data_IF_845710131800
#
_entry.id   IF_845710131800
#
_cell.length_a   1.000
_cell.length_b   1.000
_cell.length_c   1.000
_cell.angle_alpha   90.00
_cell.angle_beta   90.00
_cell.angle_gamma   90.00
#
_symmetry.space_group_name_H-M   'P 1'
#
loop_
_entity.id
_entity.type
_entity.pdbx_description
1 polymer ?
#
# COMPACT_ATOMS: atom_id res chain seq x y z
N UNK A 1 -18.09 -32.63 9.92
CA UNK A 1 -17.83 -30.68 9.97
C UNK A 1 -18.55 -30.28 9.45
N UNK A 2 -19.65 -29.81 9.45
CA UNK A 2 -19.96 -28.27 8.45
C UNK A 2 -19.04 -27.43 8.00
N UNK A 3 -18.28 -27.11 6.51
CA UNK A 3 -17.72 -26.11 6.32
C UNK A 3 -18.55 -25.11 5.44
N UNK A 4 -18.44 -24.22 6.86
CA UNK A 4 -19.37 -22.80 6.96
C UNK A 4 -18.67 -21.90 5.95
N UNK A 5 -18.78 -22.41 4.65
CA UNK A 5 -18.11 -21.20 3.85
C UNK A 5 -19.05 -20.07 3.71
N UNK A 6 -18.80 -19.10 5.05
CA UNK A 6 -19.10 -17.46 5.08
C UNK A 6 -18.83 -17.62 3.44
N UNK A 7 -20.33 -16.67 2.44
CA UNK A 7 -19.70 -16.22 1.51
C UNK A 7 -19.02 -14.73 1.70
N UNK A 8 -17.42 -14.57 1.38
CA UNK A 8 -16.80 -13.80 1.72
C UNK A 8 -17.22 -12.40 1.40
N UNK A 9 -16.99 -11.64 2.28
CA UNK A 9 -18.02 -10.08 2.87
C UNK A 9 -17.41 -9.31 1.40
N UNK A 10 -17.99 -9.26 0.13
CA UNK A 10 -17.96 -7.64 -0.34
C UNK A 10 -17.10 -6.86 0.52
N UNK A 11 -16.41 -5.87 0.88
CA UNK A 11 -15.91 -4.98 1.27
C UNK A 11 -16.70 -3.86 0.79
N UNK A 12 -17.53 -3.17 1.36
CA UNK A 12 -18.07 -1.55 0.96
C UNK A 12 -16.85 -0.69 0.36
N UNK A 13 -17.22 0.73 -0.69
CA UNK A 13 -16.21 1.51 -0.96
C UNK A 13 -16.20 2.41 0.39
N UNK A 14 -16.71 2.46 1.27
CA UNK A 14 -15.76 3.13 2.62
C UNK A 14 -14.90 2.78 2.87
N UNK A 15 -14.88 1.34 3.34
CA UNK A 15 -13.83 0.26 3.89
C UNK A 15 -12.72 0.17 2.94
N UNK A 16 -13.01 0.24 1.87
CA UNK A 16 -11.84 0.22 0.73
C UNK A 16 -10.94 1.14 0.64
N UNK A 17 -11.89 2.79 0.44
CA UNK A 17 -11.33 4.14 0.67
C UNK A 17 -10.79 4.19 1.70
N UNK A 18 -10.88 3.68 3.04
CA UNK A 18 -10.08 3.98 4.37
C UNK A 18 -9.10 3.02 4.14
N UNK A 19 -9.35 1.56 3.75
CA UNK A 19 -7.93 0.95 3.44
C UNK A 19 -6.88 1.51 2.91
N UNK A 20 -7.19 1.88 1.22
CA UNK A 20 -5.45 2.76 0.81
C UNK A 20 -5.29 4.14 1.29
N UNK A 21 -6.40 4.87 1.81
CA UNK A 21 -5.72 5.99 2.78
C UNK A 21 -4.71 5.56 3.78
N UNK A 22 -5.01 4.80 4.30
CA UNK A 22 -4.20 4.01 5.61
C UNK A 22 -2.73 3.82 5.00
N UNK A 23 -2.60 2.89 3.76
CA UNK A 23 -1.70 2.40 3.19
C UNK A 23 -0.94 3.51 2.76
N UNK A 24 -1.69 4.60 2.21
CA UNK A 24 -1.00 6.14 1.62
C UNK A 24 -0.15 6.80 2.86
N UNK A 25 -1.20 6.92 3.63
CA UNK A 25 -0.79 7.64 5.21
C UNK A 25 0.53 7.32 5.69
N UNK A 26 0.97 5.75 5.55
CA UNK A 26 2.44 5.36 5.87
C UNK A 26 3.37 5.79 5.17
N UNK A 27 3.50 6.60 3.90
CA UNK A 27 4.59 7.33 3.36
C UNK A 27 4.71 8.63 3.94
N UNK A 28 3.95 9.39 4.76
CA UNK A 28 4.44 10.97 5.06
C UNK A 28 4.85 10.62 6.17
N UNK A 29 5.11 9.53 7.16
CA UNK A 29 5.60 9.23 8.52
C UNK A 29 7.25 8.61 8.17
N UNK A 30 7.15 7.44 7.01
CA UNK A 30 7.81 6.28 7.23
C UNK A 30 7.56 5.35 7.99
N UNK A 31 6.66 5.16 8.83
CA UNK A 31 6.45 4.58 9.68
C UNK A 31 6.33 3.08 9.40
N UNK A 32 7.33 2.51 9.87
CA UNK A 32 7.53 0.55 9.31
C UNK A 32 6.72 -0.14 10.12
N UNK A 33 6.37 0.01 11.29
CA UNK A 33 5.49 -0.78 12.05
C UNK A 33 4.56 -0.58 12.22
N UNK A 34 3.86 0.68 11.56
CA UNK A 34 2.62 1.02 11.02
C UNK A 34 2.46 0.20 9.70
N UNK A 35 3.29 -0.18 8.56
CA UNK A 35 3.51 -0.60 7.32
C UNK A 35 3.44 -2.16 7.59
N UNK A 36 4.33 -2.80 8.91
CA UNK A 36 4.01 -3.88 9.60
C UNK A 36 2.78 -4.80 9.20
N UNK A 37 1.61 -3.82 10.08
CA UNK A 37 0.16 -4.48 10.47
C UNK A 37 -0.64 -4.35 9.76
N UNK A 38 -0.58 -3.84 8.43
CA UNK A 38 -1.14 -3.60 6.84
C UNK A 38 -1.16 -4.34 6.28
N UNK A 39 0.29 -4.66 6.09
CA UNK A 39 0.44 -5.52 5.16
C UNK A 39 0.16 -7.30 5.25
N UNK A 40 -0.31 -7.69 4.64
CA UNK A 40 -0.40 -9.40 4.41
C UNK A 40 0.49 -10.47 4.27
N UNK A 41 0.90 -11.31 4.86
CA UNK A 41 1.97 -12.75 4.92
C UNK A 41 2.49 -12.69 3.31
N UNK A 42 1.29 -12.19 1.86
CA UNK A 42 1.22 -12.40 0.80
C UNK A 42 1.30 -11.41 0.08
N UNK A 43 1.77 -10.69 0.71
CA UNK A 43 2.02 -9.10 -0.32
C UNK A 43 2.72 -9.00 -1.02
N UNK A 44 2.43 -8.45 -2.12
CA UNK A 44 3.83 -8.19 -3.08
C UNK A 44 3.10 -6.84 -3.72
N UNK A 45 4.61 -6.10 -3.66
CA UNK A 45 4.72 -5.01 -4.16
C UNK A 45 5.63 -4.93 -5.66
N UNK A 46 5.00 -3.96 -6.56
CA UNK A 46 5.64 -4.64 -8.08
C UNK A 46 5.71 -3.04 -8.96
N UNK A 47 7.09 -2.25 -8.82
CA UNK A 47 7.21 -1.44 -9.27
C UNK A 47 7.14 -1.15 -11.31
N UNK A 48 6.40 0.44 -11.44
CA UNK A 48 6.42 -0.23 -12.87
C UNK A 48 6.95 1.80 -13.24
N UNK A 49 6.92 2.04 -14.34
CA UNK A 49 7.23 1.53 -15.63
C UNK A 49 8.40 0.47 -15.68
N UNK A 50 8.57 -0.68 -16.09
CA UNK A 50 9.80 -1.61 -16.37
C UNK A 50 11.12 -1.25 -16.84
N UNK A 51 11.00 -0.38 -17.80
CA UNK A 51 11.47 0.87 -18.34
C UNK A 51 12.62 1.63 -17.04
N UNK A 52 12.08 1.45 -16.05
CA UNK A 52 12.89 2.71 -15.18
C UNK A 52 14.16 2.15 -14.28
N UNK A 53 14.17 0.49 -14.77
CA UNK A 53 15.04 -0.08 -13.72
C UNK A 53 15.15 0.08 -12.29
N UNK A 54 13.77 0.15 -11.63
CA UNK A 54 13.43 -0.03 -10.74
C UNK A 54 13.52 -1.59 -9.83
N UNK A 55 13.70 -1.53 -8.50
CA UNK A 55 13.69 -2.91 -7.73
C UNK A 55 12.84 -3.76 -8.17
N UNK A 56 13.12 -5.13 -8.60
CA UNK A 56 12.40 -5.81 -8.90
C UNK A 56 11.00 -5.78 -7.45
N UNK A 57 10.25 -6.85 -7.69
CA UNK A 57 9.51 -7.28 -6.88
C UNK A 57 9.56 -7.28 -5.37
N UNK A 58 8.88 -6.65 -4.66
CA UNK A 58 9.07 -6.94 -3.17
C UNK A 58 8.32 -7.41 -2.40
N UNK A 59 8.57 -8.37 -1.25
CA UNK A 59 7.72 -9.03 -0.61
C UNK A 59 7.09 -7.88 0.56
N UNK A 60 6.74 -8.70 1.79
CA UNK A 60 5.97 -7.70 2.55
C UNK A 60 7.67 -7.23 3.19
N UNK A 61 8.40 -8.76 3.79
CA UNK A 61 9.69 -7.74 4.50
C UNK A 61 10.63 -7.20 3.39
N UNK A 62 10.71 -7.19 2.23
CA UNK A 62 11.80 -6.22 1.35
C UNK A 62 11.09 -5.12 1.49
N UNK A 63 9.30 -5.05 1.23
CA UNK A 63 9.49 -3.62 1.10
C UNK A 63 9.47 -2.55 2.30
N UNK A 64 9.12 -3.22 3.69
CA UNK A 64 9.90 -2.69 5.14
C UNK A 64 11.16 -2.32 5.17
N UNK A 65 11.49 -2.87 4.55
CA UNK A 65 13.14 -2.76 4.86
C UNK A 65 14.09 -1.46 3.55
N UNK A 66 12.96 -2.11 2.44
CA UNK A 66 12.99 -0.73 1.65
C UNK A 66 12.60 0.77 2.19
N UNK A 67 11.53 0.63 2.88
CA UNK A 67 10.88 1.89 4.00
C UNK A 67 11.76 2.26 5.04
N UNK A 68 12.69 1.65 5.57
CA UNK A 68 13.19 1.82 6.49
C UNK A 68 14.97 2.61 5.86
N UNK A 69 15.28 2.15 4.93
CA UNK A 69 16.30 2.60 4.23
C UNK A 69 16.15 4.02 3.50
N UNK A 70 14.73 3.97 3.37
CA UNK A 70 14.63 5.57 2.28
C UNK A 70 14.45 6.46 3.60
N UNK A 71 13.70 6.19 5.02
CA UNK A 71 14.07 6.90 6.29
C UNK A 71 14.96 7.49 6.97
N UNK A 72 15.99 6.44 6.08
CA UNK A 72 17.89 7.26 6.10
C UNK A 72 18.19 8.36 5.66
N UNK A 73 17.73 8.32 4.53
CA UNK A 73 17.82 9.81 3.78
C UNK A 73 16.41 10.76 3.50
N UNK A 74 15.72 10.59 4.16
CA UNK A 74 14.48 11.56 4.09
C UNK A 74 13.92 11.20 5.16
N UNK A 75 13.41 12.56 5.65
CA UNK A 75 12.38 12.96 6.56
C UNK A 75 11.05 12.45 6.12
N UNK A 76 10.58 12.81 4.99
CA UNK A 76 8.77 12.28 4.24
C UNK A 76 9.04 11.95 2.92
N UNK A 77 7.81 11.17 2.76
CA UNK A 77 7.24 10.86 0.75
C UNK A 77 6.08 11.02 0.63
N UNK A 78 5.29 12.15 0.99
CA UNK A 78 3.99 12.78 1.32
C UNK A 78 3.48 12.63 0.07
N UNK A 79 2.39 11.61 -0.37
CA UNK A 79 1.34 11.38 -0.93
C UNK A 79 0.38 11.61 -0.73
N UNK A 80 -0.23 13.06 -2.19
CA UNK A 80 -1.41 13.38 -2.18
C UNK A 80 -2.34 12.71 -3.16
N UNK A 81 -3.15 12.42 -2.31
CA UNK A 81 -4.57 11.66 -3.62
C UNK A 81 -4.98 12.85 -4.41
N UNK A 82 -5.18 12.50 -5.48
CA UNK A 82 -5.93 13.44 -6.47
C UNK A 82 -6.80 12.68 -6.60
N UNK A 83 -7.03 11.63 -7.25
CA UNK A 83 -8.52 10.79 -7.21
C UNK A 83 -8.42 9.31 -6.95
N UNK A 84 -9.23 8.91 -6.62
CA UNK A 84 -9.52 7.32 -5.95
C UNK A 84 -10.75 6.69 -6.83
N UNK A 85 -10.59 5.20 -7.51
CA UNK A 85 -11.32 4.30 -7.97
C UNK A 85 -10.78 3.32 -7.10
N UNK A 86 -12.35 3.05 -5.91
CA UNK A 86 -12.51 1.84 -5.52
C UNK A 86 -13.74 0.92 -6.33
N UNK A 87 -12.98 -0.80 -6.21
CA UNK A 87 -13.49 -1.66 -7.24
C UNK A 87 -13.86 -2.61 -5.93
N UNK A 88 -14.87 -2.64 -5.42
CA UNK A 88 -15.50 -3.57 -4.32
C UNK A 88 -15.47 -4.89 -4.90
N UNK A 89 -15.93 -5.42 -6.24
CA UNK A 89 -15.80 -6.88 -6.59
C UNK A 89 -14.85 -7.88 -6.88
N UNK A 90 -13.47 -6.75 -7.04
CA UNK A 90 -11.92 -7.10 -7.34
C UNK A 90 -11.55 -6.45 -5.98
N UNK A 91 -12.20 -6.04 -5.09
CA UNK A 91 -11.28 -5.64 -3.52
C UNK A 91 -9.80 -4.41 -3.74
N UNK A 92 -9.83 -4.02 -5.24
CA UNK A 92 -9.01 -3.38 -5.51
C UNK A 92 -9.24 -1.86 -5.67
N UNK A 93 -7.99 -0.88 -5.37
CA UNK A 93 -8.39 0.57 -5.34
C UNK A 93 -7.49 0.77 -6.40
N UNK A 94 -8.07 1.83 -7.09
CA UNK A 94 -6.81 2.40 -8.21
C UNK A 94 -6.72 3.47 -7.66
N UNK A 95 -5.43 4.53 -7.23
CA UNK A 95 -4.96 5.71 -7.12
C UNK A 95 -4.02 6.48 -7.90
N UNK A 96 -4.83 7.32 -8.12
CA UNK A 96 -3.94 8.72 -9.11
C UNK A 96 -3.48 9.93 -7.96
N UNK A 97 -2.28 9.61 -8.04
CA UNK A 97 -1.45 10.80 -6.38
C UNK A 97 -0.13 11.80 -7.19
N UNK A 98 0.10 12.35 -6.67
CA UNK A 98 1.16 13.48 -6.62
C UNK A 98 1.98 13.00 -5.46
N UNK A 99 3.08 12.89 -5.26
CA UNK A 99 4.16 12.78 -4.24
C UNK A 99 5.87 14.06 -4.04
N UNK A 100 5.65 14.45 -2.86
CA UNK A 100 6.82 15.06 -2.75
C UNK A 100 7.36 14.37 -1.86
N UNK A 101 9.18 14.65 -1.74
CA UNK A 101 10.09 13.96 -1.21
C UNK A 101 10.39 15.17 -0.17
N UNK A 102 10.62 14.83 1.27
CA UNK A 102 11.79 15.80 2.25
C UNK A 102 12.39 15.38 2.69
N UNK A 103 13.33 15.90 2.54
CA UNK A 103 15.00 15.65 3.24
C UNK A 103 15.28 15.76 4.97
#
# INVERSE_FOLDING_TARGET
>A
MPSTNEPMRVPDVSTLTAIATTYIDVFRTLDTEALSRILSDEYSHRFAPSSANLPGSMDHHGLIARLNQVGQVMSSFTVTIKQMWPNPSLRQVLVWANSETNF
#
